data_IF_629666868021
#
_entry.id   IF_629666868021
#
_cell.length_a   1.000
_cell.length_b   1.000
_cell.length_c   1.000
_cell.angle_alpha   90.00
_cell.angle_beta   90.00
_cell.angle_gamma   90.00
#
_symmetry.space_group_name_H-M   'P 1'
#
loop_
_entity.id
_entity.type
_entity.pdbx_description
1 polymer ?
#
# COMPACT_ATOMS: atom_id res chain seq x y z
N UNK A 1 -24.49 19.38 12.05
CA UNK A 1 -22.91 19.82 12.36
C UNK A 1 -22.23 18.59 11.25
N UNK A 2 -21.62 18.58 10.57
CA UNK A 2 -20.28 18.12 10.27
C UNK A 2 -19.59 17.89 11.48
N UNK A 3 -19.06 17.09 11.51
CA UNK A 3 -17.68 16.38 12.64
C UNK A 3 -16.49 17.13 11.96
N UNK A 4 -15.72 17.30 12.76
CA UNK A 4 -13.88 17.64 12.38
C UNK A 4 -13.67 16.84 10.84
N UNK A 5 -13.14 17.62 10.42
CA UNK A 5 -12.88 17.00 8.73
C UNK A 5 -11.56 15.88 8.73
N UNK A 6 -11.92 14.57 7.74
CA UNK A 6 -10.50 13.95 8.70
C UNK A 6 -8.99 14.49 8.25
N UNK A 7 -9.23 15.61 7.60
CA UNK A 7 -7.67 16.04 7.50
C UNK A 7 -7.25 16.81 8.90
N UNK A 8 -7.40 17.13 10.04
CA UNK A 8 -7.53 17.96 10.92
C UNK A 8 -7.08 16.58 12.14
N UNK A 9 -7.18 15.32 11.43
CA UNK A 9 -6.94 13.73 12.73
C UNK A 9 -5.75 12.87 11.83
N UNK A 10 -5.33 13.02 10.53
CA UNK A 10 -4.82 12.24 9.87
C UNK A 10 -3.31 12.23 9.79
N UNK A 11 -2.73 13.03 11.21
CA UNK A 11 -1.66 12.63 11.06
C UNK A 11 -0.97 11.75 12.66
N UNK A 12 -0.68 10.15 12.49
CA UNK A 12 -0.04 9.15 12.95
C UNK A 12 0.89 8.67 11.85
N UNK A 13 1.00 9.38 10.67
CA UNK A 13 2.12 8.76 9.30
C UNK A 13 2.89 9.36 9.53
N UNK A 14 4.01 8.84 10.33
CA UNK A 14 5.63 8.56 10.57
C UNK A 14 5.89 8.41 8.73
N UNK A 15 6.28 9.43 8.33
CA UNK A 15 7.35 8.86 7.08
C UNK A 15 8.58 8.46 7.97
N UNK A 16 9.36 7.50 7.75
CA UNK A 16 10.26 6.74 8.22
C UNK A 16 11.68 7.96 8.74
N UNK A 17 11.97 8.64 9.57
CA UNK A 17 12.69 9.21 10.11
C UNK A 17 13.08 9.00 11.61
N UNK A 18 14.10 8.28 11.21
CA UNK A 18 15.04 7.11 12.20
C UNK A 18 15.33 7.98 13.15
N UNK A 19 15.04 7.38 14.85
CA UNK A 19 16.55 7.07 15.55
C UNK A 19 16.52 5.59 15.70
N UNK A 20 18.34 5.28 15.66
CA UNK A 20 19.49 4.56 15.74
C UNK A 20 18.82 3.23 15.76
N UNK A 21 18.25 2.55 14.59
CA UNK A 21 18.63 1.32 14.17
C UNK A 21 20.20 1.10 12.74
N UNK A 22 20.87 0.46 12.98
CA UNK A 22 22.28 0.20 12.18
C UNK A 22 21.41 -0.21 11.31
N UNK A 23 21.69 0.09 10.43
CA UNK A 23 21.50 -1.31 8.64
C UNK A 23 20.22 -1.37 7.79
N UNK A 24 19.27 -0.68 7.58
CA UNK A 24 18.24 -1.24 6.88
C UNK A 24 18.09 0.29 5.71
N UNK A 25 18.59 0.07 4.70
CA UNK A 25 18.21 1.07 3.51
C UNK A 25 17.56 0.65 2.95
N UNK A 26 16.25 1.50 2.85
CA UNK A 26 15.19 1.23 1.76
C UNK A 26 15.71 0.90 0.22
N UNK A 27 16.71 0.78 0.16
CA UNK A 27 17.07 0.82 -1.47
C UNK A 27 16.81 -1.03 -1.44
N UNK A 28 16.58 -1.40 -2.27
CA UNK A 28 16.45 -2.90 -2.91
C UNK A 28 18.24 -3.56 -3.04
N UNK A 29 19.30 -2.12 -3.41
CA UNK A 29 20.52 -2.40 -3.62
C UNK A 29 20.71 -3.78 -4.69
N UNK A 30 20.00 -3.78 -5.44
CA UNK A 30 19.71 -4.49 -6.59
C UNK A 30 19.91 -4.28 -8.03
N UNK A 31 19.14 -3.41 -8.42
CA UNK A 31 19.16 -2.66 -10.19
C UNK A 31 18.84 -1.38 -10.11
N UNK A 32 19.13 -0.23 -10.76
CA UNK A 32 18.88 0.64 -10.70
C UNK A 32 16.98 0.92 -11.48
N UNK A 33 16.52 -0.11 -12.10
CA UNK A 33 15.10 -0.27 -12.18
C UNK A 33 14.60 -1.45 -12.21
N UNK A 34 15.28 -2.46 -12.01
CA UNK A 34 14.58 -3.85 -11.94
C UNK A 34 14.43 -3.75 -10.24
N UNK A 35 12.92 -5.04 -10.07
CA UNK A 35 12.79 -5.60 -9.17
C UNK A 35 12.91 -6.96 -9.20
N UNK A 36 13.13 -7.45 -7.81
CA UNK A 36 13.42 -8.99 -7.64
C UNK A 36 11.84 -9.75 -7.34
N UNK A 37 11.73 -10.53 -8.18
CA UNK A 37 10.50 -11.61 -7.76
C UNK A 37 9.79 -11.86 -6.71
N UNK A 38 10.74 -11.77 -5.56
CA UNK A 38 10.47 -12.32 -3.89
C UNK A 38 9.78 -11.13 -3.61
N UNK A 39 10.25 -10.25 -3.89
CA UNK A 39 9.38 -9.11 -3.45
C UNK A 39 9.88 -8.48 -1.54
N UNK A 40 11.13 -9.01 -1.28
CA UNK A 40 11.93 -8.77 0.00
C UNK A 40 12.26 -7.70 0.43
N UNK A 41 12.59 -6.39 -0.09
CA UNK A 41 12.70 -4.93 -0.03
C UNK A 41 11.73 -4.77 0.50
N UNK A 42 10.24 -4.76 -0.33
CA UNK A 42 9.17 -3.95 -0.16
C UNK A 42 8.34 -4.75 1.32
N UNK A 43 8.55 -6.21 0.98
CA UNK A 43 7.79 -7.01 2.40
C UNK A 43 8.40 -6.14 3.52
N UNK A 44 10.15 -5.73 3.49
CA UNK A 44 10.70 -5.04 4.24
C UNK A 44 10.18 -3.87 5.22
N UNK A 45 9.68 -3.13 3.92
CA UNK A 45 9.16 -1.99 4.18
C UNK A 45 7.85 -1.57 4.66
N UNK A 46 7.49 -2.79 4.28
CA UNK A 46 5.91 -3.00 5.14
C UNK A 46 5.69 -3.44 6.23
N UNK A 47 6.74 -4.60 6.57
CA UNK A 47 7.01 -5.09 8.35
C UNK A 47 7.48 -3.53 8.84
N UNK A 48 8.18 -2.58 8.33
CA UNK A 48 8.46 -1.59 9.67
C UNK A 48 7.21 -0.81 9.81
N UNK A 49 6.96 -0.60 8.27
CA UNK A 49 5.60 0.31 8.88
C UNK A 49 4.81 0.10 9.50
N UNK A 50 4.43 -1.02 9.48
CA UNK A 50 3.20 -1.53 10.50
C UNK A 50 4.32 -1.93 12.07
N UNK A 51 5.16 -2.11 12.15
CA UNK A 51 5.66 -2.10 13.47
C UNK A 51 5.76 -0.81 13.79
N UNK A 52 6.39 0.43 13.42
CA UNK A 52 6.29 1.57 13.92
C UNK A 52 4.28 2.68 14.11
N UNK A 53 3.48 1.88 13.21
CA UNK A 53 2.26 2.16 13.88
C UNK A 53 2.15 1.16 14.98
N UNK A 54 2.44 0.01 15.03
CA UNK A 54 2.14 -0.84 16.20
C UNK A 54 0.68 -1.37 15.93
N UNK A 55 0.79 -2.22 14.57
CA UNK A 55 -0.54 -2.33 13.93
C UNK A 55 -0.41 -4.03 13.49
N UNK A 56 -0.95 -4.82 13.61
CA UNK A 56 -0.65 -6.21 13.58
C UNK A 56 -1.13 -6.42 11.84
N UNK A 57 -0.81 -7.24 10.65
CA UNK A 57 -0.58 -7.30 9.48
C UNK A 57 -1.83 -7.87 9.05
N UNK A 58 -3.02 -8.52 10.38
CA UNK A 58 -4.36 -9.07 10.09
C UNK A 58 -4.84 -7.16 10.14
N UNK A 59 -4.85 -6.47 11.09
CA UNK A 59 -5.60 -5.31 11.32
C UNK A 59 -6.15 -4.67 9.89
N UNK A 60 -4.54 -4.48 8.40
CA UNK A 60 -4.99 -3.56 7.66
C UNK A 60 -6.35 -4.49 6.70
N UNK A 61 -7.25 -2.92 6.42
CA UNK A 61 -8.31 -3.93 5.36
C UNK A 61 -8.54 -3.39 4.41
N UNK A 62 -7.35 -2.32 3.46
CA UNK A 62 -7.55 -2.23 2.06
C UNK A 62 -5.83 -1.98 1.71
N UNK A 63 -5.04 -2.57 0.95
CA UNK A 63 -3.95 -2.03 0.33
C UNK A 63 -3.94 -1.32 -1.13
N UNK A 64 -3.56 0.21 -1.02
CA UNK A 64 -3.51 0.80 -1.83
C UNK A 64 -1.68 0.48 -3.09
N UNK A 65 -1.76 -0.42 -3.81
CA UNK A 65 -0.82 -0.61 -4.60
C UNK A 65 0.04 0.45 -5.17
N UNK A 66 1.46 -0.10 -5.62
CA UNK A 66 2.07 1.09 -6.63
C UNK A 66 1.49 0.98 -7.78
N UNK A 67 1.40 -0.58 -8.21
CA UNK A 67 0.94 -1.06 -9.82
C UNK A 67 1.12 -0.46 -10.69
N UNK A 68 2.67 0.00 -11.37
CA UNK A 68 2.50 0.45 -12.15
C UNK A 68 2.28 -0.29 -13.52
N UNK A 69 1.79 -1.26 -13.75
CA UNK A 69 1.16 -2.09 -14.74
C UNK A 69 2.24 -2.82 -15.09
N UNK A 70 3.58 -2.89 -14.74
CA UNK A 70 5.00 -3.25 -15.39
C UNK A 70 4.99 -4.86 -14.73
N UNK A 71 4.47 -6.01 -15.77
CA UNK A 71 4.67 -7.38 -14.99
C UNK A 71 5.95 -7.65 -13.89
N UNK A 72 6.85 -7.11 -13.84
CA UNK A 72 7.91 -7.34 -12.97
C UNK A 72 7.48 -6.59 -11.33
N UNK A 73 6.70 -5.62 -11.80
CA UNK A 73 7.04 -4.43 -10.31
C UNK A 73 5.34 -5.53 -9.76
N UNK A 74 4.11 -5.36 -10.73
CA UNK A 74 2.76 -5.99 -10.55
C UNK A 74 3.24 -7.36 -9.46
N UNK A 75 4.17 -8.21 -9.90
CA UNK A 75 4.52 -9.70 -9.11
C UNK A 75 5.42 -9.36 -8.30
N UNK A 76 6.00 -8.59 -8.21
CA UNK A 76 7.29 -8.22 -6.94
C UNK A 76 6.67 -7.28 -5.81
N UNK A 77 5.25 -6.62 -5.70
CA UNK A 77 4.23 -5.94 -4.98
C UNK A 77 3.82 -7.21 -4.26
N UNK A 78 3.43 -8.13 -5.13
CA UNK A 78 2.12 -8.81 -4.91
C UNK A 78 2.73 -10.06 -3.98
N UNK A 79 3.87 -10.71 -4.43
CA UNK A 79 4.72 -11.70 -3.34
C UNK A 79 5.32 -10.37 -2.27
N UNK A 80 5.99 -9.50 -2.20
CA UNK A 80 5.73 -8.42 -0.95
C UNK A 80 4.86 -8.60 -0.31
N UNK A 81 3.21 -8.47 -0.58
CA UNK A 81 2.19 -8.61 0.18
C UNK A 81 2.06 -9.82 1.20
N UNK A 82 2.08 -11.02 -0.03
CA UNK A 82 2.13 -12.43 0.79
C UNK A 82 3.13 -12.13 1.91
N UNK A 83 4.06 -12.19 1.53
CA UNK A 83 5.34 -12.09 2.91
C UNK A 83 5.19 -11.66 3.75
N UNK A 84 4.85 -10.44 3.86
CA UNK A 84 4.19 -9.45 4.83
C UNK A 84 2.89 -9.73 5.77
N UNK A 85 2.06 -9.86 5.17
CA UNK A 85 0.76 -9.93 5.31
C UNK A 85 -0.12 -11.46 5.93
N UNK A 86 1.10 -12.68 4.84
CA UNK A 86 0.57 -14.17 5.14
C UNK A 86 -0.92 -13.99 4.28
N UNK A 87 -1.57 -15.09 4.90
CA UNK A 87 -2.94 -15.37 4.57
C UNK A 87 -3.78 -14.41 4.33
N UNK A 88 -3.31 -12.76 5.21
CA UNK A 88 -4.16 -11.85 5.23
C UNK A 88 -4.23 -11.01 3.83
N UNK A 89 -2.70 -11.64 3.05
CA UNK A 89 -2.85 -10.91 1.79
C UNK A 89 -4.17 -11.32 1.20
N UNK A 90 -4.26 -12.39 0.91
CA UNK A 90 -5.24 -13.24 -0.33
C UNK A 90 -7.00 -12.77 0.23
N UNK A 91 -7.04 -12.19 1.66
CA UNK A 91 -8.54 -11.62 1.88
C UNK A 91 -8.31 -10.26 1.74
N UNK A 92 -7.57 -9.42 2.02
CA UNK A 92 -7.29 -7.90 2.00
C UNK A 92 -7.73 -7.22 0.46
N UNK A 93 -8.34 -6.42 0.31
CA UNK A 93 -8.59 -6.11 -1.61
C UNK A 93 -7.12 -5.06 -1.30
N UNK A 94 -6.81 -5.21 -2.37
CA UNK A 94 -5.65 -4.69 -3.41
C UNK A 94 -6.20 -3.85 -4.70
N UNK A 95 -6.01 -2.19 -4.53
CA UNK A 95 -6.12 -2.25 -5.90
C UNK A 95 -4.97 -0.78 -6.59
N UNK A 96 -5.05 -0.39 -7.51
CA UNK A 96 -4.53 0.74 -7.75
C UNK A 96 -4.66 1.91 -8.55
N UNK A 97 -4.68 3.10 -8.36
CA UNK A 97 -5.15 4.15 -9.02
C UNK A 97 -4.78 4.55 -9.80
N UNK A 98 -3.45 4.50 -10.45
CA UNK A 98 -2.76 4.34 -11.68
C UNK A 98 -3.30 3.76 -12.83
N UNK A 99 -4.29 2.86 -12.61
CA UNK A 99 -5.17 2.50 -14.10
C UNK A 99 -6.28 3.38 -14.43
N UNK A 100 -6.45 4.71 -13.17
CA UNK A 100 -7.63 5.61 -13.77
C UNK A 100 -6.63 7.09 -13.97
N UNK A 101 -5.46 7.08 -13.35
CA UNK A 101 -4.93 8.49 -13.16
C UNK A 101 -3.37 8.67 -13.63
N UNK A 102 -2.71 7.29 -14.07
CA UNK A 102 -2.24 7.08 -14.78
C UNK A 102 -0.63 7.31 -13.65
N UNK A 103 1.00 7.63 -14.00
CA UNK A 103 1.73 7.35 -13.34
C UNK A 103 2.53 8.66 -13.18
N UNK A 104 2.02 9.03 -12.36
CA UNK A 104 2.86 10.73 -12.33
C UNK A 104 3.93 10.63 -11.29
N UNK A 105 5.10 10.31 -11.63
CA UNK A 105 6.32 9.83 -11.07
C UNK A 105 6.19 10.89 -9.28
N UNK A 106 6.78 11.27 -9.30
CA UNK A 106 7.54 11.63 -7.87
C UNK A 106 5.77 12.17 -7.36
N UNK A 107 5.04 12.71 -7.81
CA UNK A 107 3.97 13.24 -7.66
C UNK A 107 2.97 12.04 -7.06
N UNK A 108 2.99 10.78 -7.64
CA UNK A 108 1.76 9.61 -7.28
C UNK A 108 1.71 9.08 -6.18
N UNK A 109 2.45 9.24 -5.64
CA UNK A 109 2.55 8.94 -3.83
C UNK A 109 1.25 9.63 -3.34
N UNK A 110 1.58 10.82 -3.38
CA UNK A 110 0.57 11.97 -2.60
C UNK A 110 -0.41 11.88 -3.00
N UNK A 111 -1.04 11.82 -4.45
CA UNK A 111 -2.11 11.30 -4.73
C UNK A 111 -2.83 9.90 -4.49
N UNK A 112 -2.08 9.14 -4.27
CA UNK A 112 -1.97 7.66 -3.27
C UNK A 112 -2.75 7.96 -2.16
N UNK A 113 -2.05 8.94 -1.11
CA UNK A 113 -2.15 8.58 0.12
C UNK A 113 -3.83 9.37 0.31
N UNK A 114 -3.91 10.45 -0.17
CA UNK A 114 -4.97 11.29 -0.26
C UNK A 114 -6.50 10.55 -0.76
N UNK A 115 -6.30 9.11 -2.12
CA UNK A 115 -7.25 8.82 -1.83
C UNK A 115 -7.17 7.17 -1.16
N UNK A 116 -6.48 7.21 -0.32
CA UNK A 116 -6.48 6.33 0.38
C UNK A 116 -7.13 6.95 1.71
N UNK A 117 -7.22 7.88 2.22
CA UNK A 117 -7.99 8.86 3.08
C UNK A 117 -9.02 9.21 2.64
N UNK A 118 -9.59 9.23 1.56
CA UNK A 118 -10.71 9.30 0.66
C UNK A 118 -11.85 7.99 0.75
N UNK A 119 -10.66 6.95 0.17
CA UNK A 119 -11.30 5.27 0.61
C UNK A 119 -11.87 5.10 2.31
N UNK A 120 -11.05 5.71 2.76
CA UNK A 120 -11.23 5.27 4.69
C UNK A 120 -12.82 6.22 4.74
N UNK A 121 -12.58 7.41 4.18
CA UNK A 121 -13.63 8.27 4.68
C UNK A 121 -14.73 7.65 4.13
N UNK A 122 -14.62 6.98 3.23
CA UNK A 122 -16.38 6.74 2.06
C UNK A 122 -16.69 5.62 2.42
N UNK A 123 -15.65 4.87 3.03
CA UNK A 123 -15.52 3.34 2.71
C UNK A 123 -16.18 2.44 1.62
N UNK A 124 -15.16 2.90 0.75
CA UNK A 124 -15.48 2.40 -0.77
C UNK A 124 -13.60 2.29 -0.92
N UNK A 125 -13.20 1.22 -1.10
CA UNK A 125 -12.19 0.75 -1.74
C UNK A 125 -12.03 1.27 -3.41
N UNK A 126 -10.85 2.07 -4.19
CA UNK A 126 -11.25 2.36 -5.64
C UNK A 126 -11.06 0.85 -6.28
N UNK A 127 -11.31 1.27 -7.44
CA UNK A 127 -11.09 -0.37 -8.43
C UNK A 127 -9.35 -0.24 -8.74
N UNK A 128 -9.50 -1.10 -9.33
CA UNK A 128 -7.96 -1.74 -10.42
C UNK A 128 -9.08 -1.26 -11.79
N UNK A 129 -9.14 -0.08 -12.48
CA UNK A 129 -9.63 0.08 -13.82
C UNK A 129 -8.60 -1.16 -14.66
N UNK A 130 -9.27 -1.41 -16.23
CA UNK A 130 -8.69 -1.90 -17.03
C UNK A 130 -8.57 -3.82 -16.79
N UNK A 131 -8.15 -3.95 -15.49
CA UNK A 131 -8.38 -5.15 -15.73
C UNK A 131 -9.38 -6.43 -15.75
N UNK A 132 -8.89 -6.91 -16.58
CA UNK A 132 -10.26 -7.70 -17.61
C UNK A 132 -9.27 -9.29 -17.52
N UNK A 133 -8.14 -9.65 -17.57
CA UNK A 133 -7.42 -10.37 -17.88
C UNK A 133 -6.43 -10.69 -16.58
N UNK A 134 -7.00 -11.07 -15.72
CA UNK A 134 -5.61 -11.55 -14.47
C UNK A 134 -4.65 -11.93 -14.82
N UNK A 135 -3.04 -11.86 -14.26
CA UNK A 135 -2.11 -12.45 -14.42
C UNK A 135 -2.13 -13.59 -13.03
N UNK A 136 -1.97 -14.56 -13.33
CA UNK A 136 -2.08 -15.81 -12.62
C UNK A 136 -0.84 -15.66 -11.20
N UNK A 137 0.06 -14.96 -11.61
CA UNK A 137 0.90 -14.85 -10.80
C UNK A 137 0.87 -13.62 -10.10
N UNK A 138 -0.29 -12.89 -10.17
CA UNK A 138 -1.24 -11.87 -9.56
C UNK A 138 -2.39 -12.28 -8.77
N UNK A 139 -2.36 -12.99 -8.30
CA UNK A 139 -3.70 -13.48 -7.61
C UNK A 139 -3.93 -13.31 -6.59
N UNK A 140 -3.90 -12.06 -5.91
CA UNK A 140 -4.90 -11.49 -5.31
C UNK A 140 -6.31 -10.57 -5.49
N UNK A 141 -6.62 -10.61 -4.70
CA UNK A 141 -8.44 -9.96 -5.18
C UNK A 141 -7.33 -8.33 -5.55
N UNK A 142 -7.39 -7.89 -6.70
CA UNK A 142 -7.03 -6.40 -7.21
C UNK A 142 -8.06 -5.78 -7.16
N UNK A 143 -9.67 -5.80 -6.74
CA UNK A 143 -10.63 -5.21 -7.13
C UNK A 143 -11.20 -4.92 -8.64
N UNK A 144 -11.46 -5.77 -9.55
CA UNK A 144 -11.09 -5.58 -10.70
C UNK A 144 -12.42 -4.84 -11.36
N UNK A 145 -12.45 -3.76 -12.21
CA UNK A 145 -13.28 -2.94 -12.94
C UNK A 145 -14.68 -2.16 -12.11
N UNK A 146 -14.95 -2.76 -10.83
CA UNK A 146 -15.94 -1.94 -9.85
C UNK A 146 -15.50 -1.57 -8.73
N UNK A 147 -15.76 -0.58 -8.00
CA UNK A 147 -15.42 -0.08 -6.49
C UNK A 147 -16.34 -0.74 -5.91
N UNK A 148 -15.44 -1.01 -4.43
CA UNK A 148 -16.14 -1.82 -3.60
C UNK A 148 -16.56 -1.32 -2.16
N UNK A 149 -17.85 -0.96 -2.07
CA UNK A 149 -18.21 -0.61 -0.67
C UNK A 149 -17.70 -1.76 0.30
N UNK A 150 -16.97 -1.18 1.88
CA UNK A 150 -16.72 -2.15 2.80
C UNK A 150 -16.32 -0.87 3.43
N UNK A 151 -15.96 -1.26 4.91
CA UNK A 151 -15.59 -0.33 6.11
C UNK A 151 -14.00 -0.23 6.17
N UNK A 152 -13.49 0.64 5.86
CA UNK A 152 -11.73 1.11 5.56
C UNK A 152 -11.58 1.89 7.24
N UNK A 153 -11.09 1.31 7.96
CA UNK A 153 -10.47 1.78 9.04
C UNK A 153 -8.86 2.19 9.23
N UNK A 154 -7.71 1.25 8.27
CA UNK A 154 -7.22 1.09 8.19
C UNK A 154 -6.56 0.83 6.44
N UNK A 155 -5.24 1.70 5.76
CA UNK A 155 -4.82 1.55 4.98
C UNK A 155 -3.27 1.62 4.85
N UNK A 156 -2.92 0.31 4.08
CA UNK A 156 -1.52 0.20 3.58
C UNK A 156 -1.37 0.92 2.15
N UNK A 157 -0.61 1.37 2.16
CA UNK A 157 0.06 2.09 1.13
C UNK A 157 1.56 1.59 0.50
N UNK A 158 1.60 1.18 -0.46
CA UNK A 158 3.17 1.19 -0.99
C UNK A 158 3.77 2.32 -2.03
N UNK A 159 5.03 2.00 -1.98
CA UNK A 159 5.58 2.39 -3.84
C UNK A 159 7.02 1.99 -3.98
N UNK A 160 6.92 2.20 -5.07
CA UNK A 160 8.57 1.73 -5.84
C UNK A 160 9.06 2.94 -6.95
N UNK A 161 10.41 3.05 -6.79
CA UNK A 161 10.87 4.06 -7.40
C UNK A 161 12.20 3.53 -8.33
N UNK A 162 12.88 4.17 -9.24
CA UNK A 162 14.35 3.87 -9.86
C UNK A 162 15.34 4.19 -8.57
N UNK A 163 16.08 3.27 -8.51
CA UNK A 163 17.44 3.82 -7.42
C UNK A 163 16.93 2.41 -6.50
N UNK A 164 15.90 1.37 -6.38
CA UNK A 164 15.91 0.57 -6.06
C UNK A 164 14.81 0.95 -4.63
N UNK A 165 14.70 1.78 -4.51
CA UNK A 165 13.43 2.66 -3.56
C UNK A 165 12.46 1.68 -3.19
N UNK A 166 12.09 1.21 -2.30
CA UNK A 166 10.60 0.62 -1.39
C UNK A 166 10.16 1.86 -0.46
N UNK A 167 8.87 2.18 -0.34
CA UNK A 167 8.49 2.53 0.46
C UNK A 167 7.20 2.22 1.15
N UNK A 168 6.75 2.29 2.45
CA UNK A 168 5.66 1.80 3.07
C UNK A 168 4.84 3.00 3.89
N UNK A 169 3.30 2.88 3.90
CA UNK A 169 3.30 3.78 4.70
C UNK A 169 1.46 3.04 5.78
N UNK A 170 1.23 3.30 6.89
CA UNK A 170 -0.15 2.93 7.19
C UNK A 170 -1.15 4.16 7.21
N UNK A 171 -2.17 4.01 7.03
CA UNK A 171 -2.68 4.79 7.42
C UNK A 171 -3.96 4.69 8.29
N UNK A 172 -4.29 4.80 9.31
CA UNK A 172 -5.42 4.31 10.34
C UNK A 172 -6.28 5.42 11.09
N UNK A 173 -7.56 4.71 11.66
CA UNK A 173 -8.60 5.93 12.26
C UNK A 173 -7.89 5.91 13.67
N UNK A 174 -7.93 6.92 14.53
CA UNK A 174 -7.44 7.14 15.32
C UNK A 174 -8.48 6.12 16.89
N UNK A 175 -9.56 5.95 16.33
CA UNK A 175 -10.21 5.24 17.26
C UNK A 175 -10.43 3.97 17.56
N UNK A 176 -9.58 3.47 15.95
CA UNK A 176 -9.39 1.65 16.34
C UNK A 176 -8.73 1.64 17.64
N UNK A 177 -9.05 0.94 18.69
CA UNK A 177 -8.92 0.45 19.61
C UNK A 177 -7.98 -0.87 19.24
N UNK A 178 -6.75 -0.22 19.49
CA UNK A 178 -5.45 -1.70 18.77
C UNK A 178 -5.25 -2.67 20.38
N UNK A 179 -5.84 -3.46 19.76
CA UNK A 179 -6.29 -4.83 20.90
C UNK A 179 -4.98 -5.35 21.38
#
# INVERSE_FOLDING_TARGET
MKGPGILDHLLQGGSAGLPSQLGKDPSNAYHMTGLRPDGAEMAEAIRVALDEARMNPTEIDYINAHGSGTKQNDRHETAAFKKSLGDHAYRTPVSSIKSMVGHSLGAIGSIEIAASALAMEHNVVPPTANLHTPDPECDLDYVPLVAREQLTDSVLTVGSGFGGFQSAMVLARPERKIA
#
